data_IF_472528795881
#
_entry.id   IF_472528795881
#
_cell.length_a   1.000
_cell.length_b   1.000
_cell.length_c   1.000
_cell.angle_alpha   90.00
_cell.angle_beta   90.00
_cell.angle_gamma   90.00
#
_symmetry.space_group_name_H-M   'P 1'
#
loop_
_entity.id
_entity.type
_entity.pdbx_description
1 polymer ?
#
# COMPACT_ATOMS: atom_id res chain seq x y z
N UNK A 1 4.10 -12.57 10.13
CA UNK A 1 5.89 -12.97 10.45
C UNK A 1 6.66 -12.72 9.54
N UNK A 2 7.36 -11.67 9.27
CA UNK A 2 7.79 -11.06 8.35
C UNK A 2 9.07 -12.36 8.10
N UNK A 3 9.00 -12.73 6.32
CA UNK A 3 10.07 -13.64 6.25
C UNK A 3 11.11 -12.66 5.71
N UNK A 4 12.21 -13.28 6.67
CA UNK A 4 13.63 -13.17 6.59
C UNK A 4 14.33 -13.61 5.55
N UNK A 5 14.29 -13.34 3.77
CA UNK A 5 15.47 -13.73 3.15
C UNK A 5 16.66 -13.73 3.48
N UNK A 6 17.09 -15.45 4.28
CA UNK A 6 18.40 -15.43 4.75
C UNK A 6 19.47 -16.10 3.75
N UNK A 7 20.14 -16.29 3.07
CA UNK A 7 20.87 -17.55 2.58
C UNK A 7 22.35 -17.33 2.92
N UNK A 8 22.32 -18.96 3.02
CA UNK A 8 24.33 -19.07 3.36
C UNK A 8 24.84 -18.40 2.21
N UNK A 9 25.91 -17.83 2.74
CA UNK A 9 26.66 -17.04 1.89
C UNK A 9 27.12 -17.85 0.62
N UNK A 10 27.36 -19.40 0.92
CA UNK A 10 27.92 -19.95 -0.30
C UNK A 10 26.72 -20.13 -1.71
N UNK A 11 25.48 -20.20 -0.81
CA UNK A 11 24.48 -20.26 -1.78
C UNK A 11 24.26 -18.64 -2.48
N UNK A 12 24.38 -17.69 -1.80
CA UNK A 12 24.21 -16.51 -2.38
C UNK A 12 25.69 -15.97 -3.38
N UNK A 13 26.62 -16.73 -3.27
CA UNK A 13 27.87 -16.59 -4.27
C UNK A 13 27.43 -17.36 -5.01
N UNK A 14 26.79 -18.57 -5.18
CA UNK A 14 26.34 -19.35 -6.33
C UNK A 14 25.66 -18.65 -7.15
N UNK A 15 24.43 -18.15 -6.98
CA UNK A 15 23.24 -17.18 -7.67
C UNK A 15 24.42 -16.09 -8.38
N UNK A 16 25.65 -15.63 -8.26
CA UNK A 16 26.10 -14.40 -8.25
C UNK A 16 27.07 -14.89 -9.18
N UNK A 17 26.69 -16.44 -9.76
CA UNK A 17 28.01 -17.00 -10.43
C UNK A 17 29.10 -16.62 -10.13
N UNK A 18 29.47 -16.91 -8.97
CA UNK A 18 30.76 -17.22 -7.77
C UNK A 18 31.17 -16.00 -8.45
N UNK A 19 30.91 -14.56 -8.37
CA UNK A 19 31.30 -13.36 -8.01
C UNK A 19 31.02 -13.02 -7.10
N UNK A 20 32.36 -12.85 -5.99
CA UNK A 20 32.52 -12.39 -4.58
C UNK A 20 32.68 -11.09 -5.03
N UNK A 21 33.10 -10.34 -5.76
CA UNK A 21 33.49 -8.71 -5.87
C UNK A 21 31.94 -8.04 -5.70
N UNK A 22 30.71 -8.65 -6.83
CA UNK A 22 29.28 -8.17 -6.85
C UNK A 22 28.72 -8.57 -5.15
N UNK A 23 29.32 -9.87 -4.25
CA UNK A 23 28.68 -9.95 -3.18
C UNK A 23 29.24 -8.90 -2.29
N UNK A 24 30.44 -8.65 -2.21
CA UNK A 24 31.33 -7.53 -1.37
C UNK A 24 30.67 -6.37 -1.82
N UNK A 25 30.37 -6.00 -2.86
CA UNK A 25 29.99 -4.64 -3.01
C UNK A 25 28.44 -4.24 -2.78
N UNK A 26 27.65 -5.63 -3.15
CA UNK A 26 25.74 -5.58 -2.01
C UNK A 26 26.14 -5.55 -0.64
N UNK A 27 27.22 -5.48 0.23
CA UNK A 27 27.33 -5.09 1.37
C UNK A 27 27.90 -4.32 2.00
N UNK A 28 29.23 -3.58 1.23
CA UNK A 28 29.28 -2.49 1.43
C UNK A 28 28.24 -1.39 1.15
N UNK A 29 27.65 -1.76 0.05
CA UNK A 29 25.96 -1.10 -0.04
C UNK A 29 25.17 -1.16 0.73
N UNK A 30 25.00 -1.43 2.15
CA UNK A 30 24.44 -2.02 2.55
C UNK A 30 23.14 -3.22 1.77
N UNK A 31 22.89 -3.09 1.06
CA UNK A 31 22.03 -4.05 0.11
C UNK A 31 21.53 -5.15 1.19
N UNK A 32 22.66 -6.00 1.42
CA UNK A 32 22.54 -7.28 1.75
C UNK A 32 23.89 -7.24 3.29
N UNK A 33 23.47 -8.08 4.27
CA UNK A 33 23.92 -7.30 5.77
C UNK A 33 24.65 -9.14 5.80
N UNK A 34 25.64 -9.01 6.02
CA UNK A 34 26.62 -10.72 6.61
C UNK A 34 26.36 -10.82 7.98
N UNK A 35 26.13 -11.79 8.40
CA UNK A 35 25.71 -12.47 9.85
C UNK A 35 26.50 -13.83 10.25
N UNK A 36 27.61 -13.80 10.00
CA UNK A 36 28.31 -14.95 10.27
C UNK A 36 28.41 -15.75 8.58
N UNK A 37 27.66 -17.30 8.75
CA UNK A 37 28.06 -17.82 7.53
C UNK A 37 26.85 -17.95 6.47
N UNK A 38 25.81 -16.44 6.87
CA UNK A 38 24.24 -16.24 6.56
C UNK A 38 24.49 -14.83 5.77
N UNK A 39 24.05 -14.15 4.68
CA UNK A 39 23.59 -13.08 3.92
C UNK A 39 22.25 -12.85 4.27
N UNK A 40 21.40 -11.35 4.50
CA UNK A 40 20.60 -11.18 4.76
C UNK A 40 20.28 -9.81 3.88
N UNK A 41 18.83 -9.83 2.91
CA UNK A 41 18.67 -8.91 2.32
C UNK A 41 18.56 -7.68 3.67
N UNK A 42 18.79 -6.40 3.03
CA UNK A 42 18.69 -5.39 4.82
C UNK A 42 16.70 -4.93 4.27
N UNK A 43 16.81 -4.93 5.36
CA UNK A 43 14.96 -4.62 5.32
C UNK A 43 14.19 -3.49 4.56
N UNK A 44 15.01 -2.42 4.32
CA UNK A 44 14.78 -1.32 3.28
C UNK A 44 14.55 -2.11 2.01
N UNK A 45 15.52 -2.58 1.76
CA UNK A 45 15.38 -3.15 0.45
C UNK A 45 14.11 -4.31 0.24
N UNK A 46 14.24 -5.21 0.89
CA UNK A 46 13.26 -5.96 1.43
C UNK A 46 11.93 -5.08 1.03
N UNK A 47 11.33 -4.59 1.56
CA UNK A 47 10.01 -3.31 1.58
C UNK A 47 10.17 -2.70 -0.19
N UNK A 48 11.63 -2.64 -0.74
CA UNK A 48 11.49 -1.85 -2.07
C UNK A 48 11.65 -2.95 -2.97
N UNK A 49 12.12 -4.08 -3.29
CA UNK A 49 12.15 -5.82 -3.79
C UNK A 49 10.54 -5.88 -3.46
N UNK A 50 10.21 -6.15 -2.37
CA UNK A 50 8.51 -6.35 -2.18
C UNK A 50 7.47 -5.53 -3.06
N UNK A 51 8.20 -4.24 -2.60
CA UNK A 51 6.99 -3.07 -3.82
C UNK A 51 7.45 -3.55 -5.39
N UNK A 52 8.33 -3.72 -5.72
CA UNK A 52 8.79 -4.31 -7.19
C UNK A 52 8.16 -5.10 -7.81
N UNK A 53 8.49 -6.11 -6.90
CA UNK A 53 8.03 -7.33 -7.16
C UNK A 53 6.98 -8.19 -7.08
N UNK A 54 6.15 -7.64 -6.00
CA UNK A 54 4.41 -7.49 -5.26
C UNK A 54 4.52 -6.90 -6.86
N UNK A 55 4.43 -7.62 -7.69
CA UNK A 55 3.66 -8.81 -9.07
C UNK A 55 2.04 -9.55 -8.40
N UNK A 56 1.87 -9.56 -6.82
CA UNK A 56 0.91 -10.09 -5.71
C UNK A 56 0.19 -8.90 -6.33
N UNK A 57 -1.23 -9.17 -7.29
CA UNK A 57 -2.48 -8.67 -7.57
C UNK A 57 -2.95 -8.57 -5.84
N UNK A 58 -3.09 -8.92 -5.08
CA UNK A 58 -3.31 -9.09 -4.08
C UNK A 58 -3.97 -7.35 -3.26
N UNK A 59 -5.15 -7.15 -3.58
CA UNK A 59 -5.72 -6.12 -3.35
C UNK A 59 -5.87 -6.25 -1.61
N UNK A 60 -5.21 -5.26 -1.16
CA UNK A 60 -5.01 -5.62 1.04
C UNK A 60 -5.91 -4.48 1.16
N UNK A 61 -6.73 -4.57 2.17
CA UNK A 61 -7.30 -3.03 2.43
C UNK A 61 -7.15 -2.93 4.15
N UNK A 62 -6.31 -4.17 4.42
CA UNK A 62 -6.43 -4.29 6.15
C UNK A 62 -5.27 -3.33 6.48
N UNK A 63 -4.11 -3.27 5.32
CA UNK A 63 -2.68 -2.58 5.54
C UNK A 63 -3.45 -1.25 5.86
N UNK A 64 -4.77 -0.10 5.23
CA UNK A 64 -5.18 0.78 5.46
C UNK A 64 -5.73 1.23 6.66
N UNK A 65 -6.43 0.27 7.04
CA UNK A 65 -7.42 -0.26 8.48
C UNK A 65 -6.49 0.10 9.27
N UNK A 66 -5.77 -0.90 9.64
CA UNK A 66 -4.42 -0.60 10.74
C UNK A 66 -3.64 0.84 10.63
N UNK A 67 -3.14 1.40 9.46
CA UNK A 67 -2.31 2.60 9.38
C UNK A 67 -3.39 3.42 9.72
N UNK A 68 -4.86 3.41 9.62
CA UNK A 68 -5.52 5.09 10.03
C UNK A 68 -5.65 4.44 11.33
N UNK A 69 -6.07 3.15 12.17
CA UNK A 69 -5.94 2.93 13.42
C UNK A 69 -4.46 3.57 13.98
N UNK A 70 -3.39 3.33 13.92
CA UNK A 70 -2.36 3.42 14.41
C UNK A 70 -2.09 5.06 14.20
N UNK A 71 -2.73 6.12 13.22
CA UNK A 71 -2.62 7.25 12.87
C UNK A 71 -3.58 8.24 14.30
N UNK A 72 -4.88 7.43 14.59
CA UNK A 72 -5.55 7.74 15.62
C UNK A 72 -4.86 7.94 17.08
N UNK A 73 -3.73 6.96 17.19
CA UNK A 73 -2.49 6.48 18.76
C UNK A 73 -1.90 7.92 18.26
N UNK A 74 -1.24 8.18 17.27
CA UNK A 74 -0.01 9.03 17.18
C UNK A 74 -0.66 10.27 17.41
N UNK A 75 -2.00 10.52 17.17
CA UNK A 75 -2.20 11.90 17.23
C UNK A 75 -2.78 12.17 18.75
N UNK A 76 -3.38 11.20 19.44
CA UNK A 76 -4.04 10.99 20.80
C UNK A 76 -2.61 11.04 21.65
N UNK A 77 -1.62 10.49 21.67
CA UNK A 77 0.00 10.62 22.10
C UNK A 77 0.30 11.77 21.89
N UNK A 78 0.16 12.65 20.63
CA UNK A 78 1.09 13.89 20.51
C UNK A 78 -0.07 14.96 21.25
N UNK A 79 -1.50 14.56 21.49
CA UNK A 79 -2.27 15.76 22.22
C UNK A 79 -2.01 15.91 23.58
N UNK A 80 -1.54 15.17 24.38
CA UNK A 80 -1.26 14.44 25.73
C UNK A 80 -0.14 14.71 26.21
N UNK A 81 0.73 14.46 24.94
CA UNK A 81 2.32 14.87 25.19
C UNK A 81 2.85 15.91 25.53
N UNK A 82 3.78 16.70 26.76
CA UNK A 82 4.24 17.71 27.14
C UNK A 82 5.59 18.08 26.64
N UNK A 83 6.75 17.01 26.21
CA UNK A 83 7.54 17.21 26.14
C UNK A 83 7.86 17.34 24.75
N UNK A 84 8.47 18.09 24.10
CA UNK A 84 8.40 19.01 22.64
C UNK A 84 9.40 18.01 21.73
N UNK A 85 10.37 17.50 22.42
CA UNK A 85 11.34 16.36 21.69
C UNK A 85 10.25 15.18 21.21
N UNK A 86 9.18 14.51 22.05
CA UNK A 86 8.27 13.97 22.16
C UNK A 86 7.72 14.10 20.81
N UNK A 87 6.83 15.00 21.15
CA UNK A 87 5.48 15.94 20.48
C UNK A 87 6.41 15.59 18.67
N UNK A 88 7.73 16.17 17.89
CA UNK A 88 8.31 16.07 17.25
C UNK A 88 8.32 14.33 16.50
N UNK A 89 8.88 13.67 17.04
CA UNK A 89 8.70 12.51 17.10
C UNK A 89 7.49 11.79 17.02
N UNK A 90 5.99 12.04 17.27
CA UNK A 90 4.74 11.85 16.59
C UNK A 90 4.67 12.24 15.76
N UNK A 91 4.89 13.67 15.42
CA UNK A 91 4.48 14.29 14.10
C UNK A 91 5.25 13.65 12.71
N UNK A 92 6.31 13.15 12.98
CA UNK A 92 7.45 12.65 11.79
C UNK A 92 6.87 11.34 11.90
N UNK A 93 6.11 10.20 12.81
CA UNK A 93 5.80 9.24 12.37
C UNK A 93 4.45 9.39 11.57
N UNK A 94 3.35 10.44 11.78
CA UNK A 94 1.74 10.77 11.60
C UNK A 94 2.36 11.59 10.19
N UNK A 95 3.31 11.93 9.93
CA UNK A 95 3.89 12.13 8.50
C UNK A 95 4.03 10.85 7.56
N UNK A 96 4.54 9.95 7.94
CA UNK A 96 5.39 8.69 7.44
C UNK A 96 4.32 7.63 7.20
N UNK A 97 3.08 7.92 7.90
CA UNK A 97 1.56 6.82 8.08
C UNK A 97 0.90 7.67 7.10
N UNK A 98 0.67 9.09 7.06
CA UNK A 98 0.05 9.73 5.63
C UNK A 98 0.45 8.73 4.47
N UNK A 99 1.97 9.17 4.21
CA UNK A 99 2.46 8.81 3.27
C UNK A 99 2.28 7.26 3.17
N UNK A 100 2.07 6.43 3.77
CA UNK A 100 1.88 4.99 3.80
C UNK A 100 0.46 4.64 3.39
N UNK A 101 -0.44 5.66 3.99
CA UNK A 101 -2.02 5.52 3.69
C UNK A 101 -2.02 6.00 1.95
N UNK A 102 -1.93 6.79 1.46
CA UNK A 102 -1.72 7.59 0.33
C UNK A 102 -1.28 6.18 -0.59
N UNK A 103 0.31 5.56 -0.78
CA UNK A 103 1.29 4.81 -1.68
C UNK A 103 -0.03 3.57 -1.56
N UNK A 104 -0.97 3.07 -0.19
CA UNK A 104 -1.18 1.58 -0.01
C UNK A 104 -2.51 2.04 -1.01
N UNK A 105 -3.24 2.92 -0.88
CA UNK A 105 -4.54 3.25 -1.42
C UNK A 105 -4.14 3.58 -2.93
N UNK A 106 -3.31 3.91 -3.68
CA UNK A 106 -2.94 4.15 -4.99
C UNK A 106 -2.45 2.66 -5.83
N UNK A 107 -1.97 1.79 -4.47
CA UNK A 107 -1.21 0.75 -5.07
C UNK A 107 -2.84 -0.25 -5.16
N UNK A 108 -3.62 -0.49 -3.95
CA UNK A 108 -4.89 -1.02 -4.07
C UNK A 108 -5.62 -0.61 -5.17
N UNK A 109 -5.63 0.52 -5.79
CA UNK A 109 -6.60 0.85 -6.80
C UNK A 109 -6.24 0.76 -8.27
N UNK A 110 -4.81 0.10 -8.89
CA UNK A 110 -4.27 -0.22 -9.22
C UNK A 110 -3.81 -1.51 -9.37
N UNK A 111 -4.14 -2.48 -8.82
CA UNK A 111 -4.45 -3.65 -8.85
C UNK A 111 -5.79 -4.11 -9.07
N UNK A 112 -6.64 -3.30 -8.46
CA UNK A 112 -8.32 -3.61 -8.83
C UNK A 112 -8.52 -3.29 -10.28
N UNK A 113 -8.19 -2.46 -11.14
CA UNK A 113 -8.56 -2.15 -12.22
C UNK A 113 -7.51 -3.18 -13.17
N UNK A 114 -5.68 -3.86 -12.78
CA UNK A 114 -5.50 -4.74 -13.49
C UNK A 114 -6.32 -6.33 -13.59
N UNK A 115 -6.64 -6.78 -11.69
CA UNK A 115 -7.69 -7.58 -11.87
C UNK A 115 -8.99 -7.67 -12.51
N UNK A 116 -9.80 -6.28 -12.51
CA UNK A 116 -10.77 -6.23 -13.26
C UNK A 116 -10.97 -6.56 -14.52
N UNK A 117 -9.65 -6.19 -15.25
CA UNK A 117 -9.40 -6.38 -16.83
C UNK A 117 -8.84 -7.99 -17.19
N UNK A 118 -8.10 -8.55 -15.99
CA UNK A 118 -7.74 -9.88 -15.79
C UNK A 118 -8.90 -10.86 -16.26
N UNK A 119 -9.79 -10.69 -15.04
CA UNK A 119 -11.11 -11.37 -14.78
C UNK A 119 -11.59 -11.39 -16.11
N UNK A 120 -12.23 -10.53 -17.03
CA UNK A 120 -12.93 -10.36 -18.44
C UNK A 120 -12.02 -11.29 -19.28
N UNK A 121 -10.76 -10.52 -19.57
CA UNK A 121 -10.08 -10.99 -20.87
C UNK A 121 -9.57 -12.60 -20.57
N UNK A 122 -9.49 -12.64 -19.20
CA UNK A 122 -8.52 -14.13 -19.33
C UNK A 122 -9.43 -15.44 -17.74
N UNK A 123 -10.56 -15.05 -18.27
CA UNK A 123 -11.10 -15.95 -17.08
C UNK A 123 -11.98 -17.29 -18.33
N UNK A 124 -11.60 -18.71 -18.00
CA UNK A 124 -12.25 -19.37 -18.93
C UNK A 124 -13.70 -19.66 -19.24
N UNK A 125 -14.13 -19.28 -18.34
CA UNK A 125 -15.88 -19.06 -18.25
C UNK A 125 -16.88 -18.12 -18.09
N UNK A 126 -18.22 -17.47 -18.73
CA UNK A 126 -18.97 -16.75 -17.84
C UNK A 126 -18.99 -16.78 -16.39
N UNK A 127 -19.42 -18.04 -16.08
CA UNK A 127 -19.65 -17.93 -14.73
C UNK A 127 -18.72 -17.47 -13.38
N UNK A 128 -17.35 -18.00 -14.14
CA UNK A 128 -16.49 -17.30 -13.07
C UNK A 128 -16.01 -16.06 -13.44
N UNK A 129 -15.92 -15.30 -14.48
CA UNK A 129 -15.81 -13.91 -14.52
C UNK A 129 -17.00 -13.39 -13.70
N UNK A 130 -18.21 -13.74 -13.96
CA UNK A 130 -19.12 -12.52 -13.40
C UNK A 130 -18.76 -12.78 -11.82
N UNK A 131 -18.45 -13.95 -11.11
CA UNK A 131 -18.14 -14.49 -9.83
C UNK A 131 -17.04 -13.36 -9.40
N UNK A 132 -15.51 -13.80 -9.98
CA UNK A 132 -14.89 -12.54 -10.12
C UNK A 132 -15.01 -11.04 -9.90
N UNK A 133 -15.62 -10.33 -10.78
CA UNK A 133 -16.08 -8.99 -11.23
C UNK A 133 -16.85 -8.38 -10.01
N UNK A 134 -17.88 -9.85 -9.37
CA UNK A 134 -18.62 -9.19 -8.50
C UNK A 134 -17.72 -9.04 -7.38
N UNK A 135 -16.54 -9.61 -6.74
CA UNK A 135 -16.29 -10.09 -5.91
C UNK A 135 -15.09 -8.20 -5.73
N UNK A 136 -14.25 -8.28 -6.86
CA UNK A 136 -13.66 -6.95 -7.07
C UNK A 136 -14.67 -5.70 -6.92
N UNK A 137 -15.80 -5.89 -7.49
CA UNK A 137 -16.85 -4.65 -6.71
C UNK A 137 -17.05 -4.66 -5.38
N UNK A 138 -16.85 -6.10 -4.44
CA UNK A 138 -17.06 -5.33 -3.03
C UNK A 138 -15.40 -5.31 -2.37
N UNK A 139 -14.41 -5.12 -3.22
CA UNK A 139 -13.15 -4.95 -3.02
C UNK A 139 -13.36 -3.26 -3.31
N UNK A 140 -13.68 -3.06 -4.11
CA UNK A 140 -13.74 -1.46 -4.29
C UNK A 140 -14.48 -0.61 -3.71
N UNK A 141 -15.38 -1.43 -3.32
CA UNK A 141 -16.91 -0.61 -2.35
C UNK A 141 -15.97 -0.21 -1.07
N UNK A 142 -14.71 -1.30 -0.61
CA UNK A 142 -14.02 -1.36 0.71
C UNK A 142 -13.06 -0.35 0.29
N UNK A 143 -12.53 -0.05 -0.45
CA UNK A 143 -11.59 0.87 -0.84
C UNK A 143 -12.07 2.55 -1.00
N UNK A 144 -13.29 2.41 -1.01
CA UNK A 144 -13.77 3.66 -1.35
C UNK A 144 -14.27 3.70 0.35
N UNK A 145 -15.12 2.92 1.22
CA UNK A 145 -14.90 3.19 2.64
C UNK A 145 -13.34 3.45 3.20
N UNK A 146 -12.49 3.08 2.79
CA UNK A 146 -11.22 3.24 3.07
C UNK A 146 -11.03 5.08 3.01
N UNK A 147 -11.27 4.93 2.01
CA UNK A 147 -11.10 7.04 1.81
C UNK A 147 -11.96 7.66 2.43
N UNK A 148 -13.28 7.57 2.31
CA UNK A 148 -13.94 7.80 3.32
C UNK A 148 -13.84 8.24 4.61
N UNK A 149 -13.23 7.22 5.22
CA UNK A 149 -12.90 7.39 6.37
C UNK A 149 -11.64 8.44 6.82
N UNK A 150 -10.86 8.00 6.11
CA UNK A 150 -9.64 8.96 6.08
C UNK A 150 -9.22 10.41 5.84
N UNK A 151 -10.63 10.50 5.24
CA UNK A 151 -11.09 12.11 4.88
C UNK A 151 -11.60 12.91 6.01
N UNK A 152 -12.85 11.57 6.65
CA UNK A 152 -13.50 12.39 7.73
C UNK A 152 -12.33 12.41 9.24
N UNK A 153 -11.86 11.60 8.96
CA UNK A 153 -10.51 11.54 10.20
C UNK A 153 -9.82 13.15 10.23
N UNK A 154 -9.67 13.30 8.65
CA UNK A 154 -8.42 14.27 8.46
C UNK A 154 -9.50 15.55 8.71
N UNK A 155 -11.24 15.84 8.31
CA UNK A 155 -11.53 16.64 8.45
C UNK A 155 -12.08 17.03 9.15
N UNK A 156 -12.57 16.03 10.27
CA UNK A 156 -13.68 16.51 11.35
C UNK A 156 -12.89 16.42 12.68
N UNK A 157 -12.68 14.80 12.53
CA UNK A 157 -12.42 14.08 14.32
C UNK A 157 -10.80 14.71 14.71
N UNK A 158 -9.86 15.01 13.79
CA UNK A 158 -8.37 15.74 14.54
C UNK A 158 -8.28 16.63 13.82
N UNK A 159 -9.40 17.29 13.88
CA UNK A 159 -9.20 19.09 13.63
C UNK A 159 -8.50 19.55 14.71
N UNK A 160 -8.12 19.51 15.65
CA UNK A 160 -7.70 20.10 16.90
C UNK A 160 -6.19 19.65 16.88
N UNK A 161 -5.82 18.47 16.57
CA UNK A 161 -4.42 18.25 16.17
C UNK A 161 -3.84 19.49 14.98
N UNK A 162 -4.66 19.29 14.19
CA UNK A 162 -4.09 20.14 12.94
C UNK A 162 -4.02 21.74 12.57
N UNK A 163 -4.88 21.73 14.01
CA UNK A 163 -4.56 23.40 14.09
C UNK A 163 -3.77 23.96 15.26
N UNK A 164 -2.99 22.81 16.61
CA UNK A 164 -1.68 22.80 17.27
C UNK A 164 -0.71 22.66 16.23
N UNK A 165 -0.56 21.53 15.65
CA UNK A 165 0.48 21.20 14.72
C UNK A 165 1.12 22.46 13.80
N UNK A 166 1.36 23.00 14.08
CA UNK A 166 2.57 24.29 12.86
C UNK A 166 3.58 23.58 12.48
N UNK A 167 3.28 22.76 11.85
CA UNK A 167 4.36 22.17 10.71
C UNK A 167 3.98 22.16 9.53
N UNK A 168 4.60 23.06 8.20
CA UNK A 168 4.39 23.20 7.05
C UNK A 168 4.79 21.84 6.20
N UNK A 169 5.56 21.26 6.68
CA UNK A 169 5.51 19.77 5.77
C UNK A 169 4.67 19.09 6.20
N UNK A 170 4.15 18.97 7.15
CA UNK A 170 3.03 18.05 7.40
C UNK A 170 1.54 18.28 7.01
N UNK A 171 1.32 20.11 7.14
CA UNK A 171 0.12 20.91 5.79
C UNK A 171 0.96 19.78 4.33
N UNK A 172 1.63 20.14 3.95
CA UNK A 172 2.40 19.98 2.44
C UNK A 172 1.89 18.62 2.18
N UNK A 173 1.91 17.37 3.22
CA UNK A 173 1.65 16.04 3.11
C UNK A 173 0.40 15.89 2.96
N UNK A 174 -0.15 16.28 4.01
CA UNK A 174 -2.44 16.23 4.15
C UNK A 174 -2.79 16.89 3.03
N UNK A 175 -2.19 17.80 1.89
CA UNK A 175 -2.71 18.11 0.58
C UNK A 175 -2.66 17.24 0.15
N UNK A 176 -1.62 16.77 -0.48
CA UNK A 176 -0.53 16.17 -1.07
C UNK A 176 -1.61 14.69 -1.29
N UNK A 177 -2.04 14.03 0.52
CA UNK A 177 -2.57 12.45 0.52
C UNK A 177 -3.84 13.02 0.09
N UNK A 178 -4.53 14.36 0.56
CA UNK A 178 -6.12 14.70 -0.16
C UNK A 178 -6.29 14.56 -1.04
N UNK A 179 -5.35 15.18 -2.11
CA UNK A 179 -5.20 15.13 -3.60
C UNK A 179 -5.69 14.00 -4.14
N UNK A 180 -4.37 12.74 -3.48
CA UNK A 180 -4.66 11.13 -4.30
C UNK A 180 -5.78 11.00 -3.72
N UNK A 181 -6.40 11.19 -2.62
CA UNK A 181 -7.72 9.92 -2.38
C UNK A 181 -8.48 10.47 -3.62
N UNK A 182 -8.70 11.46 -3.34
CA UNK A 182 -9.62 12.62 -4.62
C UNK A 182 -9.61 12.11 -5.83
N UNK A 183 -8.02 12.01 -6.59
CA UNK A 183 -7.92 11.08 -7.60
C UNK A 183 -8.51 9.49 -7.27
N UNK A 184 -8.03 8.60 -6.33
CA UNK A 184 -8.39 7.83 -6.17
C UNK A 184 -9.65 7.76 -6.06
N UNK A 185 -10.75 8.27 -5.44
CA UNK A 185 -11.93 8.21 -5.54
C UNK A 185 -12.35 8.47 -6.75
N UNK A 186 -12.03 9.17 -8.32
CA UNK A 186 -12.18 9.19 -9.41
C UNK A 186 -12.03 8.18 -10.18
N UNK A 187 -10.59 7.22 -9.75
CA UNK A 187 -10.23 5.43 -10.37
C UNK A 187 -11.39 4.75 -9.74
N UNK A 188 -12.15 4.74 -8.60
CA UNK A 188 -12.48 3.71 -8.55
C UNK A 188 -14.40 3.97 -8.82
N UNK A 189 -14.69 5.30 -9.69
CA UNK A 189 -15.51 5.79 -10.15
C UNK A 189 -15.71 4.91 -11.57
N UNK A 190 -14.43 5.23 -12.59
CA UNK A 190 -14.35 4.23 -13.78
C UNK A 190 -14.14 2.38 -13.47
N UNK A 191 -13.48 2.22 -12.52
CA UNK A 191 -13.21 0.68 -11.96
C UNK A 191 -14.65 0.19 -11.82
N UNK A 192 -15.95 0.79 -11.37
CA UNK A 192 -17.37 0.56 -11.06
C UNK A 192 -18.04 0.53 -12.87
N UNK A 193 -17.47 1.34 -13.63
CA UNK A 193 -18.04 1.39 -14.81
C UNK A 193 -17.66 0.45 -15.40
N UNK A 194 -16.14 0.05 -15.40
CA UNK A 194 -15.75 -0.88 -16.50
C UNK A 194 -16.21 -2.68 -16.01
N UNK A 195 -16.56 -3.12 -14.63
CA UNK A 195 -17.33 -3.62 -14.10
C UNK A 195 -18.77 -3.61 -14.45
N UNK A 196 -19.58 -3.08 -14.57
CA UNK A 196 -20.85 -2.87 -15.13
C UNK A 196 -20.78 -3.28 -16.70
N UNK A 197 -19.86 -2.74 -17.05
CA UNK A 197 -20.03 -2.91 -18.85
C UNK A 197 -19.58 -4.18 -19.15
N UNK A 198 -18.74 -4.88 -18.21
CA UNK A 198 -17.86 -6.17 -18.28
C UNK A 198 -19.28 -7.28 -18.13
N UNK A 199 -19.91 -6.79 -17.28
CA UNK A 199 -20.98 -7.52 -16.71
C UNK A 199 -22.17 -7.87 -17.57
N UNK A 200 -22.43 -6.34 -18.01
CA UNK A 200 -23.63 -6.25 -19.23
C UNK A 200 -22.97 -7.20 -20.74
N UNK A 201 -21.77 -6.76 -20.94
CA UNK A 201 -21.27 -7.51 -22.26
C UNK A 201 -21.42 -9.14 -22.00
N UNK A 202 -20.85 -9.68 -20.94
CA UNK A 202 -21.02 -11.03 -20.63
C UNK A 202 -22.84 -11.49 -20.85
N UNK A 203 -23.36 -10.95 -20.19
CA UNK A 203 -24.80 -11.18 -19.89
C UNK A 203 -25.26 -11.57 -21.34
N UNK A 204 -25.50 -10.28 -22.20
CA UNK A 204 -25.75 -10.25 -23.64
C UNK A 204 -24.87 -11.68 -24.33
N UNK A 205 -24.05 -12.12 -23.99
CA UNK A 205 -23.70 -13.21 -25.02
C UNK A 205 -23.91 -14.71 -24.36
N UNK A 206 -24.48 -14.70 -22.92
CA UNK A 206 -24.91 -15.95 -22.75
C UNK A 206 -27.04 -16.36 -23.14
N UNK A 207 -27.70 -14.83 -23.34
CA UNK A 207 -28.91 -14.69 -23.72
C UNK A 207 -28.57 -15.58 -25.53
N UNK A 208 -27.60 -15.45 -26.04
CA UNK A 208 -27.34 -15.73 -27.70
C UNK A 208 -26.92 -17.02 -27.63
#
# INVERSE_FOLDING_TARGET
KRKILSFRYSDALSLLKDDENRLKLLIEKEVIRQNGNYVELDARFLDFFELLLEANEEINTAIIDENIEYLHELIDYYLKERIPSRKESYVRNIKITFQKIARTTIRNIMNLQNSIDNAFKHEPTYQIKIAKLENLDKKRINIQRLIDTTEHLILHEERAFFMQATDEELTRILLELRRELQLSAHSLIRAQQDIINYLNQIKSQIIL
#
